data_IF_784468688370
#
_entry.id   IF_784468688370
#
_cell.length_a   1.000
_cell.length_b   1.000
_cell.length_c   1.000
_cell.angle_alpha   90.00
_cell.angle_beta   90.00
_cell.angle_gamma   90.00
#
_symmetry.space_group_name_H-M   'P 1'
#
loop_
_entity.id
_entity.type
_entity.pdbx_description
1 polymer ?
#
# COMPACT_ATOMS: atom_id res chain seq x y z
N UNK A 1 4.99 8.32 5.32
CA UNK A 1 5.02 9.37 4.83
C UNK A 1 6.54 9.65 3.96
N UNK A 2 7.09 9.20 2.62
CA UNK A 2 8.59 9.36 1.88
C UNK A 2 8.25 10.61 1.03
N UNK A 3 8.99 11.58 1.16
CA UNK A 3 9.20 12.54 0.67
C UNK A 3 10.75 12.73 -0.55
N UNK A 4 10.22 12.87 -1.68
CA UNK A 4 11.80 12.94 -2.88
C UNK A 4 11.45 13.81 -3.47
N UNK A 5 13.17 14.85 -3.75
CA UNK A 5 12.92 15.78 -4.36
C UNK A 5 14.09 15.56 -5.93
N UNK A 6 13.26 15.31 -6.80
CA UNK A 6 13.94 15.17 -8.54
C UNK A 6 14.09 16.89 -8.63
N UNK A 7 15.59 16.85 -9.13
CA UNK A 7 16.15 18.32 -9.50
C UNK A 7 16.67 18.15 -10.88
N UNK A 8 16.02 18.59 -11.73
CA UNK A 8 16.75 18.40 -12.69
C UNK A 8 16.88 19.89 -13.52
N UNK A 9 18.21 20.86 -13.76
CA UNK A 9 17.87 22.00 -13.98
C UNK A 9 17.23 23.19 -13.39
N UNK A 10 16.02 23.72 -14.09
CA UNK A 10 15.56 24.45 -13.42
C UNK A 10 13.88 23.99 -12.82
N UNK A 11 13.77 22.56 -13.29
CA UNK A 11 12.53 22.08 -12.74
C UNK A 11 12.77 21.45 -11.72
N UNK A 12 12.01 21.63 -10.41
CA UNK A 12 12.35 20.95 -8.99
C UNK A 12 10.70 20.72 -9.40
N UNK A 13 10.58 18.76 -8.41
CA UNK A 13 9.77 18.50 -8.39
C UNK A 13 9.37 17.39 -7.16
N UNK A 14 8.48 17.68 -6.48
CA UNK A 14 8.35 17.12 -4.80
C UNK A 14 6.98 15.92 -5.34
N UNK A 15 7.95 14.73 -4.91
CA UNK A 15 6.42 13.64 -4.70
C UNK A 15 6.67 13.15 -3.44
N UNK A 16 5.48 12.83 -2.87
CA UNK A 16 5.15 12.46 -1.68
C UNK A 16 4.22 11.12 -1.19
N UNK A 17 4.63 10.34 -0.85
CA UNK A 17 3.67 8.59 -0.88
C UNK A 17 3.87 8.57 0.79
N UNK A 18 2.15 7.76 0.63
CA UNK A 18 1.86 7.33 2.11
C UNK A 18 1.22 6.12 1.40
N UNK A 19 1.39 5.48 2.19
CA UNK A 19 0.40 3.85 2.26
C UNK A 19 0.21 3.39 3.70
N UNK A 20 -0.89 2.27 3.66
CA UNK A 20 -1.49 1.95 4.72
C UNK A 20 -2.70 0.88 4.40
N UNK A 21 -2.81 0.26 5.50
CA UNK A 21 -3.73 -0.98 6.16
C UNK A 21 -4.93 -0.85 6.40
N UNK A 22 -5.67 -1.10 5.79
CA UNK A 22 -7.13 -0.57 6.12
C UNK A 22 -7.99 -2.14 6.49
N UNK A 23 -8.14 -2.54 7.83
CA UNK A 23 -8.85 -3.80 7.95
C UNK A 23 -10.48 -3.78 8.10
N UNK A 24 -11.33 -4.04 8.18
CA UNK A 24 -13.04 -3.68 7.71
C UNK A 24 -13.53 -4.09 8.98
N UNK A 25 -12.83 -5.40 9.37
CA UNK A 25 -13.21 -5.61 11.06
C UNK A 25 -13.40 -4.47 11.71
N UNK A 26 -12.32 -3.88 12.02
CA UNK A 26 -11.25 -2.77 12.73
C UNK A 26 -12.16 -1.63 12.50
N UNK A 27 -12.54 -1.49 11.40
CA UNK A 27 -13.16 -0.34 10.91
C UNK A 27 -11.88 0.78 10.33
N UNK A 28 -11.12 -0.07 9.87
CA UNK A 28 -10.14 0.60 9.45
C UNK A 28 -8.86 1.23 9.77
N UNK A 29 -9.15 0.17 10.83
CA UNK A 29 -7.71 0.59 11.70
C UNK A 29 -6.49 -0.69 11.21
N UNK A 30 -5.37 -0.64 11.18
CA UNK A 30 -4.16 0.90 11.61
C UNK A 30 -4.43 1.90 11.11
N UNK A 31 -4.96 1.75 9.36
CA UNK A 31 -5.13 2.62 8.84
C UNK A 31 -3.93 4.05 8.67
N UNK A 32 -4.05 5.38 8.64
CA UNK A 32 -2.81 6.44 8.60
C UNK A 32 -2.00 5.96 9.27
N UNK A 33 -1.78 5.36 10.62
CA UNK A 33 -1.06 4.94 11.40
C UNK A 33 -0.75 3.26 11.61
N UNK A 34 -0.47 3.07 9.94
CA UNK A 34 0.18 1.96 9.81
C UNK A 34 1.45 1.08 10.29
N UNK A 35 2.25 2.37 9.79
CA UNK A 35 3.11 2.11 10.55
C UNK A 35 3.80 2.22 11.89
N UNK A 36 3.17 3.56 12.52
CA UNK A 36 3.32 3.55 13.82
C UNK A 36 2.66 2.09 14.67
N UNK A 37 1.92 1.76 14.08
CA UNK A 37 0.73 0.88 15.17
C UNK A 37 1.79 -0.77 14.86
N UNK A 38 2.33 -1.30 13.33
CA UNK A 38 3.43 -2.37 13.92
C UNK A 38 4.31 -2.23 14.59
N UNK A 39 5.30 -1.28 14.10
CA UNK A 39 6.13 -0.57 15.66
C UNK A 39 5.54 -0.93 17.02
N UNK A 40 4.43 -0.78 17.49
CA UNK A 40 4.38 -1.57 18.52
C UNK A 40 3.70 -2.61 18.71
N UNK A 41 2.44 -2.95 18.05
CA UNK A 41 2.23 -4.52 18.61
C UNK A 41 2.54 -5.19 17.54
N UNK A 42 3.06 -5.11 16.20
CA UNK A 42 3.80 -6.30 15.05
C UNK A 42 2.56 -7.01 14.47
N UNK A 43 3.01 -7.97 13.86
CA UNK A 43 1.81 -8.45 13.23
C UNK A 43 1.11 -9.33 14.19
N UNK A 44 1.94 -10.02 15.12
CA UNK A 44 0.90 -10.79 15.89
C UNK A 44 0.37 -9.94 16.92
N UNK A 45 0.05 -8.65 17.24
CA UNK A 45 -0.76 -7.89 17.29
C UNK A 45 -2.39 -7.81 16.44
N UNK A 46 -1.61 -7.70 15.54
CA UNK A 46 -3.02 -7.36 14.46
C UNK A 46 -3.07 -8.89 14.13
N UNK A 47 -2.67 -9.67 14.51
CA UNK A 47 -3.50 -11.62 14.33
C UNK A 47 -4.26 -11.46 15.47
N UNK A 48 -3.82 -11.20 16.80
CA UNK A 48 -4.38 -10.78 18.15
C UNK A 48 -6.04 -10.37 17.80
N UNK A 49 -5.41 -9.32 17.01
CA UNK A 49 -7.08 -8.39 17.36
C UNK A 49 -7.82 -9.13 15.80
N UNK A 50 -7.66 -10.06 15.23
CA UNK A 50 -8.43 -10.49 14.33
C UNK A 50 -8.42 -12.24 14.85
N UNK A 51 -8.42 -12.32 15.69
CA UNK A 51 -8.44 -13.81 16.18
C UNK A 51 -9.57 -14.80 16.34
N UNK A 52 -10.58 -13.68 16.56
CA UNK A 52 -12.29 -14.54 16.18
C UNK A 52 -12.67 -13.81 14.88
N UNK A 53 -12.13 -13.16 14.58
CA UNK A 53 -13.01 -12.52 13.12
C UNK A 53 -12.94 -13.38 12.00
N UNK A 54 -14.54 -13.49 11.75
CA UNK A 54 -14.86 -13.99 10.54
C UNK A 54 -14.50 -13.21 9.12
N UNK A 55 -15.10 -12.08 9.34
CA UNK A 55 -14.78 -10.71 7.92
C UNK A 55 -13.00 -10.68 8.03
N UNK A 56 -12.31 -11.01 7.26
CA UNK A 56 -10.79 -10.84 7.71
C UNK A 56 -10.24 -10.13 6.35
N UNK A 57 -11.76 -9.49 5.23
CA UNK A 57 -11.48 -8.26 4.41
C UNK A 57 -10.35 -7.14 5.03
N UNK A 58 -9.73 -6.98 3.78
CA UNK A 58 -8.86 -5.92 4.24
C UNK A 58 -8.28 -5.23 2.48
N UNK A 59 -7.76 -3.88 2.83
CA UNK A 59 -7.37 -3.07 1.83
C UNK A 59 -6.03 -2.41 2.02
N UNK A 60 -4.85 -2.38 1.24
CA UNK A 60 -3.62 -1.81 1.13
C UNK A 60 -4.45 -0.32 -0.03
N UNK A 61 -3.95 1.01 0.67
CA UNK A 61 -4.31 2.01 -0.42
C UNK A 61 -3.26 2.84 -0.30
N UNK A 62 -2.74 3.30 -1.07
CA UNK A 62 -1.72 4.03 -1.50
C UNK A 62 -1.88 5.48 -2.00
N UNK A 63 -1.32 5.98 -1.52
CA UNK A 63 -1.48 7.95 -1.66
C UNK A 63 -0.30 8.61 -2.41
N UNK A 64 -0.66 8.86 -3.61
CA UNK A 64 0.94 9.77 -4.13
C UNK A 64 -0.03 11.42 -4.43
N UNK A 65 1.38 12.23 -4.50
CA UNK A 65 0.83 13.54 -5.20
C UNK A 65 2.08 14.07 -5.61
N UNK A 66 2.07 14.32 -6.92
CA UNK A 66 3.20 15.38 -7.26
C UNK A 66 3.10 16.45 -7.41
N UNK A 67 4.15 17.18 -7.30
CA UNK A 67 4.03 19.00 -6.81
C UNK A 67 5.22 18.99 -7.90
N UNK A 68 5.20 19.97 -9.26
CA UNK A 68 5.66 20.10 -9.95
C UNK A 68 5.75 21.87 -9.79
N UNK A 69 5.57 23.13 -8.97
CA UNK A 69 5.46 23.70 -8.85
C UNK A 69 4.50 24.86 -9.88
N UNK A 70 3.52 24.29 -10.31
CA UNK A 70 2.99 24.94 -11.25
C UNK A 70 1.78 24.26 -11.21
N UNK A 71 1.58 22.65 -10.63
CA UNK A 71 0.61 21.53 -10.79
C UNK A 71 0.67 20.68 -10.08
N UNK A 72 -0.30 20.51 -9.17
CA UNK A 72 -0.43 19.27 -8.07
C UNK A 72 -1.39 18.00 -8.60
N UNK A 73 -0.70 16.82 -9.04
CA UNK A 73 -1.45 15.57 -9.34
C UNK A 73 -1.37 14.59 -8.09
N UNK A 74 -2.48 14.30 -8.13
CA UNK A 74 -2.64 13.06 -6.75
C UNK A 74 -3.11 11.99 -7.34
N UNK A 75 -2.63 10.77 -7.22
CA UNK A 75 -2.58 9.31 -6.92
C UNK A 75 -3.34 8.71 -6.47
N UNK A 76 -4.34 7.88 -6.64
CA UNK A 76 -4.22 6.45 -5.92
C UNK A 76 -4.30 5.04 -6.14
N UNK A 77 -3.98 4.27 -5.27
CA UNK A 77 -4.01 3.06 -5.81
C UNK A 77 -5.04 1.76 -4.64
N UNK A 78 -5.22 0.84 -4.79
CA UNK A 78 -6.20 0.56 -3.93
C UNK A 78 -5.82 -1.05 -4.38
N UNK A 79 -5.26 -1.65 -3.29
CA UNK A 79 -5.27 -3.21 -3.38
C UNK A 79 -6.18 -4.14 -2.53
N UNK A 80 -7.63 -4.44 -2.62
CA UNK A 80 -8.31 -5.33 -1.60
C UNK A 80 -7.77 -7.07 -1.72
N UNK A 81 -7.73 -7.39 -0.71
CA UNK A 81 -7.19 -8.57 -0.21
C UNK A 81 -8.14 -9.23 1.23
N UNK A 82 -7.24 -10.21 1.98
CA UNK A 82 -7.75 -10.49 3.22
C UNK A 82 -6.32 -10.80 4.10
N UNK A 83 -6.95 -10.69 5.68
CA UNK A 83 -5.83 -11.22 6.61
C UNK A 83 -5.54 -12.44 6.80
N UNK A 84 -4.35 -12.56 7.13
CA UNK A 84 -4.81 -14.33 6.93
C UNK A 84 -4.43 -14.74 8.55
N UNK A 85 -4.58 -16.17 9.04
CA UNK A 85 -4.72 -16.65 10.38
C UNK A 85 -3.07 -16.55 11.02
N UNK A 86 -2.32 -16.81 10.10
CA UNK A 86 -0.45 -16.72 10.11
C UNK A 86 0.15 -16.02 9.74
N UNK A 87 1.14 -16.17 10.43
CA UNK A 87 2.49 -15.14 9.11
C UNK A 87 2.73 -16.35 8.30
N UNK A 88 2.61 -15.83 6.56
CA UNK A 88 3.31 -16.50 5.62
C UNK A 88 4.21 -16.04 5.14
N UNK A 89 5.08 -16.33 5.07
CA UNK A 89 6.65 -15.72 3.49
C UNK A 89 7.34 -14.70 4.47
N UNK A 90 8.61 -14.58 4.25
CA UNK A 90 9.19 -13.66 4.64
C UNK A 90 10.09 -12.63 3.43
N UNK A 91 9.43 -12.50 2.26
CA UNK A 91 9.56 -11.51 1.45
C UNK A 91 9.21 -10.20 1.87
N UNK A 92 9.15 -9.03 1.41
CA UNK A 92 8.95 -7.88 1.02
C UNK A 92 9.06 -7.46 2.85
N UNK A 93 7.79 -6.35 2.92
CA UNK A 93 8.24 -5.88 4.21
C UNK A 93 6.70 -5.46 4.82
N UNK A 94 6.89 -4.61 5.92
CA UNK A 94 5.19 -4.09 7.03
C UNK A 94 4.41 -5.71 7.16
N UNK A 95 3.45 -5.27 6.35
CA UNK A 95 2.17 -6.05 6.91
C UNK A 95 2.39 -7.36 5.91
N UNK A 96 2.93 -7.64 4.15
CA UNK A 96 3.46 -8.39 3.59
C UNK A 96 2.71 -10.06 4.10
N UNK A 97 3.76 -10.66 5.31
CA UNK A 97 3.20 -11.81 5.61
C UNK A 97 1.86 -12.19 6.19
N UNK A 98 1.13 -11.28 6.47
CA UNK A 98 -0.13 -11.21 6.10
C UNK A 98 -1.30 -11.56 5.55
N UNK A 99 -0.99 -10.44 4.28
CA UNK A 99 -2.09 -10.06 3.29
C UNK A 99 -1.85 -10.69 2.24
N UNK A 100 -3.17 -11.88 1.94
CA UNK A 100 -3.54 -11.79 1.02
C UNK A 100 -4.13 -11.24 -0.57
N UNK A 101 -3.58 -10.62 -1.43
CA UNK A 101 -4.04 -10.15 -2.28
C UNK A 101 -5.44 -10.83 -3.02
N UNK A 102 -6.20 -10.19 -3.16
CA UNK A 102 -7.37 -10.61 -3.98
C UNK A 102 -7.29 -10.87 -5.30
N UNK A 103 -7.48 -12.04 -5.89
CA UNK A 103 -7.09 -12.26 -7.32
C UNK A 103 -5.88 -12.82 -7.43
N UNK A 104 -5.42 -13.35 -6.58
CA UNK A 104 -4.27 -14.56 -6.49
C UNK A 104 -4.86 -15.70 -6.88
N UNK A 105 -4.20 -16.72 -7.57
CA UNK A 105 -4.87 -17.76 -7.99
C UNK A 105 -4.38 -18.81 -7.02
N UNK A 106 -3.07 -18.46 -6.33
CA UNK A 106 -2.65 -19.70 -5.59
C UNK A 106 -2.45 -19.11 -3.72
N UNK A 107 -3.73 -18.45 -3.90
CA UNK A 107 -4.18 -17.76 -2.52
C UNK A 107 -2.91 -17.31 -1.56
N UNK A 108 -1.58 -16.50 -2.19
CA UNK A 108 -0.53 -16.34 -1.39
C UNK A 108 -0.45 -15.21 -1.17
N UNK A 109 0.47 -14.58 0.38
CA UNK A 109 0.57 -13.53 0.72
C UNK A 109 1.13 -12.68 -0.09
N UNK A 110 1.88 -11.12 0.22
CA UNK A 110 2.81 -10.43 -0.28
C UNK A 110 4.22 -10.89 0.67
N UNK A 111 3.86 -11.56 1.32
CA UNK A 111 5.15 -12.04 2.08
C UNK A 111 6.22 -13.58 1.46
N UNK A 112 4.83 -14.18 0.44
CA UNK A 112 5.15 -15.37 -0.36
C UNK A 112 5.34 -15.33 -1.62
N UNK A 113 5.46 -13.56 -2.32
CA UNK A 113 5.84 -13.39 -3.53
C UNK A 113 7.16 -12.92 -3.35
N UNK A 114 7.71 -13.11 -4.75
CA UNK A 114 8.20 -12.11 -5.53
C UNK A 114 8.12 -10.92 -5.77
N UNK A 115 8.81 -9.66 -5.93
CA UNK A 115 8.76 -8.57 -6.40
C UNK A 115 8.11 -8.28 -7.88
N UNK A 116 8.36 -9.46 -8.93
CA UNK A 116 7.76 -9.14 -10.16
C UNK A 116 6.30 -9.80 -9.42
N UNK A 117 6.02 -10.64 -8.77
CA UNK A 117 4.26 -11.18 -8.80
C UNK A 117 3.51 -9.89 -7.53
N UNK A 118 4.15 -9.45 -7.11
CA UNK A 118 3.71 -8.14 -5.99
C UNK A 118 3.67 -7.43 -6.58
N UNK A 119 4.22 -6.67 -7.85
CA UNK A 119 4.12 -5.86 -8.37
C UNK A 119 2.44 -5.88 -9.37
N UNK A 120 2.34 -6.78 -9.94
CA UNK A 120 0.58 -7.38 -9.96
C UNK A 120 -0.39 -7.01 -9.35
N UNK A 121 -0.63 -7.06 -7.90
CA UNK A 121 -1.38 -6.36 -7.24
C UNK A 121 -1.07 -4.68 -6.26
N UNK A 122 -0.07 -4.64 -6.64
CA UNK A 122 0.89 -3.33 -6.02
C UNK A 122 -0.08 -2.08 -5.90
N UNK A 123 -0.45 -1.81 -4.87
CA UNK A 123 -1.38 -0.47 -4.21
C UNK A 123 -0.61 0.83 -4.78
N UNK A 124 1.16 0.54 -4.22
CA UNK A 124 1.59 1.78 -4.88
C UNK A 124 1.79 1.59 -6.81
N UNK A 125 2.00 1.30 -7.04
CA UNK A 125 1.81 1.07 -8.32
C UNK A 125 0.90 1.20 -9.50
N UNK A 126 -0.16 1.20 -8.77
CA UNK A 126 -1.79 1.69 -8.91
C UNK A 126 -1.62 3.49 -9.12
N UNK A 127 -0.95 3.68 -7.71
CA UNK A 127 -0.64 5.01 -7.41
C UNK A 127 -0.20 6.05 -8.57
N UNK A 128 1.19 4.94 -8.93
CA UNK A 128 1.89 6.08 -9.79
C UNK A 128 1.14 5.79 -11.54
N UNK A 129 0.57 4.86 -11.27
CA UNK A 129 -0.12 4.29 -12.56
C UNK A 129 -1.34 5.71 -12.96
N UNK A 130 -1.96 6.22 -11.63
CA UNK A 130 -3.28 7.06 -11.70
C UNK A 130 -2.25 8.78 -11.75
N UNK A 131 -1.56 8.89 -11.43
CA UNK A 131 -0.40 10.40 -11.22
C UNK A 131 0.15 10.34 -13.20
N UNK A 132 0.53 9.32 -13.48
CA UNK A 132 1.02 9.23 -15.21
C UNK A 132 -0.33 9.73 -15.48
N UNK A 133 -1.05 9.02 -15.95
CA UNK A 133 -2.52 9.21 -16.83
C UNK A 133 -2.70 10.72 -16.25
N UNK A 134 -2.45 10.49 -15.15
CA UNK A 134 -3.29 12.61 -15.29
C UNK A 134 -1.91 13.21 -16.20
N UNK A 135 -0.72 12.83 -15.90
CA UNK A 135 0.06 13.95 -16.39
C UNK A 135 -0.09 13.72 -17.93
N UNK A 136 -0.40 12.73 -18.40
CA UNK A 136 -0.73 12.43 -19.62
C UNK A 136 -1.96 13.69 -20.29
N UNK A 137 -3.08 13.63 -19.20
CA UNK A 137 -3.90 14.98 -19.90
C UNK A 137 -3.90 16.00 -19.64
N UNK A 138 -2.99 16.06 -19.12
CA UNK A 138 -2.84 17.52 -19.00
C UNK A 138 -1.56 17.67 -19.87
N UNK A 139 -0.70 16.93 -20.76
CA UNK A 139 0.00 17.42 -21.98
C UNK A 139 1.51 17.21 -21.89
N UNK A 140 1.68 16.27 -20.50
CA UNK A 140 3.32 15.98 -20.23
C UNK A 140 3.68 14.83 -20.32
#
# INVERSE_FOLDING_TARGET
AKALFNQTGQDAAIFVEDAGLFIDELSGFPGVNSASVLNQIGLSGILNLMSESINRGAEFRAQAVLFTGEEMVFGEGICRGTITTETLGESGFGYDPIFSPEGDNFGRTFGQMDKTAKEAFSHRAKALESIKKQLDLLGH
#
